data_IF_159908609671
#
_entry.id   IF_159908609671
#
_cell.length_a   1.000
_cell.length_b   1.000
_cell.length_c   1.000
_cell.angle_alpha   90.00
_cell.angle_beta   90.00
_cell.angle_gamma   90.00
#
_symmetry.space_group_name_H-M   'P 1'
#
loop_
_entity.id
_entity.type
_entity.pdbx_description
1 polymer ?
#
# COMPACT_ATOMS: atom_id res chain seq x y z
N UNK A 1 -24.30 -36.73 16.97
CA UNK A 1 -23.58 -35.05 17.74
C UNK A 1 -22.66 -35.03 16.71
N UNK A 2 -22.78 -33.71 16.11
CA UNK A 2 -22.20 -32.99 14.74
C UNK A 2 -21.03 -32.37 15.97
N UNK A 3 -19.87 -32.82 15.85
CA UNK A 3 -18.79 -31.70 16.53
C UNK A 3 -18.64 -30.35 15.66
N UNK A 4 -19.41 -29.25 15.76
CA UNK A 4 -19.10 -28.30 15.18
C UNK A 4 -17.24 -27.69 15.35
N UNK A 5 -16.13 -27.59 14.63
CA UNK A 5 -15.20 -27.19 14.45
C UNK A 5 -14.89 -25.94 14.30
N UNK A 6 -14.96 -24.87 15.82
CA UNK A 6 -15.12 -23.58 15.61
C UNK A 6 -13.67 -23.36 14.84
N UNK A 7 -13.41 -22.76 13.64
CA UNK A 7 -12.09 -22.22 13.11
C UNK A 7 -11.50 -20.97 14.22
N UNK A 8 -10.56 -21.57 14.54
CA UNK A 8 -9.99 -20.44 15.49
C UNK A 8 -9.87 -19.15 14.85
N UNK A 9 -9.64 -17.85 15.22
CA UNK A 9 -9.55 -17.13 14.67
C UNK A 9 -7.99 -16.69 14.77
N UNK A 10 -7.96 -16.54 13.69
CA UNK A 10 -6.02 -16.15 13.37
C UNK A 10 -5.56 -15.44 13.24
N UNK A 11 -6.09 -14.02 14.26
CA UNK A 11 -6.15 -12.73 14.37
C UNK A 11 -5.66 -12.75 15.96
N UNK A 12 -6.05 -13.78 16.47
CA UNK A 12 -5.01 -13.80 17.73
C UNK A 12 -3.04 -14.34 17.59
N UNK A 13 -3.18 -14.65 16.78
CA UNK A 13 -1.68 -15.40 16.32
C UNK A 13 -0.56 -13.94 16.47
N UNK A 14 -0.94 -12.89 16.12
CA UNK A 14 -0.51 -11.64 16.10
C UNK A 14 -0.02 -10.73 17.23
N UNK A 15 -0.98 -11.16 18.49
CA UNK A 15 -0.76 -10.12 20.08
C UNK A 15 0.55 -10.50 20.47
N UNK A 16 1.41 -11.34 20.36
CA UNK A 16 2.78 -11.55 21.39
C UNK A 16 3.70 -11.11 20.79
N UNK A 17 4.58 -10.63 21.59
CA UNK A 17 5.95 -9.95 21.15
C UNK A 17 5.87 -9.03 20.25
N UNK A 18 6.72 -7.88 20.84
CA UNK A 18 7.37 -6.83 20.16
C UNK A 18 8.61 -6.74 19.38
N UNK A 19 9.05 -7.68 19.15
CA UNK A 19 10.77 -8.17 19.16
C UNK A 19 10.61 -9.25 18.15
N UNK A 20 9.61 -10.45 18.05
CA UNK A 20 9.97 -11.60 17.63
C UNK A 20 10.74 -11.80 15.86
N UNK A 21 11.42 -12.15 15.80
CA UNK A 21 12.23 -12.27 14.40
C UNK A 21 12.94 -11.03 13.57
N UNK A 22 12.96 -10.06 14.37
CA UNK A 22 13.71 -8.91 13.89
C UNK A 22 12.76 -7.64 13.51
N UNK A 23 11.55 -7.68 13.71
CA UNK A 23 10.03 -7.02 13.23
C UNK A 23 10.33 -6.02 14.55
N UNK A 24 10.23 -4.56 14.03
CA UNK A 24 9.37 -3.78 15.03
C UNK A 24 8.46 -2.97 14.95
N UNK A 25 7.54 -3.06 16.19
CA UNK A 25 6.17 -2.24 16.36
C UNK A 25 5.80 -0.92 16.14
N UNK A 26 5.65 -0.16 15.27
CA UNK A 26 5.63 1.08 14.63
C UNK A 26 4.31 1.75 15.34
N UNK A 27 3.29 1.17 15.63
CA UNK A 27 1.96 1.43 16.66
C UNK A 27 1.94 1.01 17.65
N UNK A 28 2.42 1.63 18.74
CA UNK A 28 2.41 1.32 20.35
C UNK A 28 1.75 1.81 20.85
N UNK A 29 0.84 1.43 21.78
CA UNK A 29 0.37 2.20 23.20
C UNK A 29 -1.27 3.37 22.31
N UNK A 30 -1.29 4.30 23.01
CA UNK A 30 -2.44 5.11 22.72
C UNK A 30 -1.73 6.85 22.35
N UNK A 31 -0.51 6.91 21.82
CA UNK A 31 -0.08 7.79 21.41
C UNK A 31 0.60 7.61 19.86
N UNK A 32 0.08 8.39 19.05
CA UNK A 32 1.02 8.70 17.52
C UNK A 32 2.36 9.63 18.01
N UNK A 33 3.16 9.38 19.03
CA UNK A 33 4.60 10.00 19.26
C UNK A 33 5.16 10.24 17.81
N UNK A 34 5.43 9.12 17.51
CA UNK A 34 6.03 8.92 16.25
C UNK A 34 5.48 8.86 14.98
N UNK A 35 4.57 9.39 15.15
CA UNK A 35 3.84 9.84 13.93
C UNK A 35 3.51 11.62 13.49
N UNK A 36 3.39 12.19 12.37
CA UNK A 36 3.24 13.53 11.86
C UNK A 36 1.84 13.01 11.09
N UNK A 37 0.81 14.23 11.71
CA UNK A 37 -0.52 14.07 11.26
C UNK A 37 -1.17 15.53 10.93
N UNK A 38 -2.19 15.80 10.87
CA UNK A 38 -2.95 17.45 11.02
C UNK A 38 -3.88 17.39 12.10
N UNK A 39 -3.71 16.63 12.37
CA UNK A 39 -5.24 15.92 14.09
C UNK A 39 -6.40 14.82 13.37
N UNK A 40 -6.13 14.34 12.44
CA UNK A 40 -7.44 13.74 11.70
C UNK A 40 -7.14 12.41 11.95
N UNK A 41 -5.76 11.81 12.71
CA UNK A 41 -5.89 10.59 13.14
C UNK A 41 -5.89 10.22 14.55
N UNK A 42 -6.03 9.38 15.24
CA UNK A 42 -6.42 8.91 16.30
C UNK A 42 -5.85 7.94 16.33
N UNK A 43 -5.32 6.84 17.86
CA UNK A 43 -4.94 5.96 18.07
C UNK A 43 -5.43 5.36 19.82
N UNK A 44 -6.44 4.41 19.81
CA UNK A 44 -7.10 3.93 20.97
C UNK A 44 -6.58 1.97 20.77
N UNK A 45 -6.16 1.32 21.88
CA UNK A 45 -6.11 0.32 22.46
C UNK A 45 -4.92 -0.42 20.68
N UNK A 46 -3.94 0.54 20.41
CA UNK A 46 -2.96 0.38 19.78
C UNK A 46 -4.13 0.15 17.95
N UNK A 47 -5.39 0.70 17.71
CA UNK A 47 -6.09 0.66 16.23
C UNK A 47 -5.50 2.26 16.17
N UNK A 48 -4.42 2.72 15.23
CA UNK A 48 -5.00 3.56 14.50
C UNK A 48 -5.94 4.10 13.43
N UNK A 49 -7.00 5.19 14.01
CA UNK A 49 -8.03 5.39 13.18
C UNK A 49 -8.28 6.38 12.28
N UNK A 50 -8.31 7.01 10.69
CA UNK A 50 -8.75 8.03 10.51
C UNK A 50 -9.91 8.62 10.82
N UNK A 51 -9.88 10.47 10.70
CA UNK A 51 -10.85 10.61 11.06
C UNK A 51 -10.99 12.74 10.79
N UNK A 52 -11.83 12.80 10.19
CA UNK A 52 -12.05 14.61 9.82
C UNK A 52 -11.03 14.78 9.10
N UNK A 53 -10.58 15.87 8.59
CA UNK A 53 -9.45 16.59 7.90
C UNK A 53 -8.29 16.89 8.36
N UNK A 54 -7.49 16.47 7.34
CA UNK A 54 -5.95 17.12 8.18
C UNK A 54 -4.66 16.54 7.34
N UNK A 55 -4.79 15.77 6.45
CA UNK A 55 -4.02 14.92 5.58
C UNK A 55 -3.27 13.62 6.13
N UNK A 56 -2.58 13.04 5.47
CA UNK A 56 -1.78 11.80 5.70
C UNK A 56 -0.75 11.44 6.78
N UNK A 57 -1.27 10.43 7.38
CA UNK A 57 0.06 10.01 9.13
C UNK A 57 0.99 10.05 8.43
N UNK A 58 1.99 10.73 8.42
CA UNK A 58 3.27 9.83 8.44
C UNK A 58 4.34 9.28 9.61
N UNK A 59 4.79 8.26 9.28
CA UNK A 59 6.05 8.12 10.57
C UNK A 59 7.29 8.74 10.28
N UNK A 60 7.54 9.01 11.31
CA UNK A 60 9.14 10.07 11.25
C UNK A 60 9.73 9.32 13.12
N UNK A 61 9.61 8.49 12.76
CA UNK A 61 10.66 7.53 13.90
C UNK A 61 12.05 7.16 13.20
N UNK A 62 11.72 6.78 12.22
CA UNK A 62 12.97 6.44 11.34
C UNK A 62 11.95 6.21 9.69
N UNK A 63 13.20 5.87 8.72
CA UNK A 63 13.26 6.12 7.55
C UNK A 63 13.05 4.81 6.61
N UNK A 64 12.26 3.98 6.12
CA UNK A 64 12.51 2.83 5.63
C UNK A 64 13.45 2.25 4.83
N UNK A 65 13.98 1.06 5.67
CA UNK A 65 14.89 0.95 4.98
C UNK A 65 14.73 0.28 3.00
N UNK A 66 16.38 0.20 2.15
CA UNK A 66 16.21 -0.06 1.05
C UNK A 66 15.40 -1.13 0.72
N UNK A 67 15.97 -2.42 1.98
CA UNK A 67 15.52 -3.89 1.58
C UNK A 67 14.81 -3.72 3.02
N UNK A 68 13.38 -4.40 3.01
CA UNK A 68 12.81 -4.66 4.03
C UNK A 68 11.34 -5.46 4.01
N UNK A 69 10.55 -6.24 4.82
CA UNK A 69 9.51 -6.67 5.55
C UNK A 69 8.58 -5.81 6.01
N UNK A 70 7.45 -5.21 5.70
CA UNK A 70 6.26 -4.03 6.26
C UNK A 70 4.87 -5.45 6.31
N UNK A 71 4.67 -5.25 7.33
CA UNK A 71 3.13 -6.02 7.86
C UNK A 71 2.27 -4.86 8.36
N UNK A 72 1.00 -4.91 8.01
CA UNK A 72 0.33 -4.29 8.84
C UNK A 72 -1.34 -5.08 8.37
N UNK A 73 -2.22 -4.73 9.59
CA UNK A 73 -3.91 -4.72 9.39
C UNK A 73 -4.06 -3.53 8.95
N UNK A 74 -5.75 -3.66 7.78
CA UNK A 74 -6.39 -2.94 8.15
C UNK A 74 -7.78 -3.15 7.33
N UNK A 75 -8.42 -1.93 7.70
CA UNK A 75 -9.57 -2.45 7.65
C UNK A 75 -10.56 -1.01 7.14
N UNK A 76 -11.94 -1.16 6.02
CA UNK A 76 -12.14 -0.14 5.57
C UNK A 76 -13.74 -0.05 5.38
N UNK A 77 -14.44 1.33 5.45
CA UNK A 77 -15.83 1.46 5.56
C UNK A 77 -16.33 1.24 4.19
N UNK A 78 -17.68 1.13 3.54
CA UNK A 78 -17.95 1.71 2.37
C UNK A 78 -17.49 2.45 1.75
N UNK A 79 -17.15 2.05 0.15
CA UNK A 79 -16.64 3.00 -0.60
C UNK A 79 -14.84 3.66 0.07
N UNK A 80 -14.79 3.33 1.41
CA UNK A 80 -13.58 4.05 1.37
C UNK A 80 -12.45 3.51 0.52
N UNK A 81 -11.34 4.60 0.39
CA UNK A 81 -10.19 4.51 -0.20
C UNK A 81 -9.17 4.72 0.83
N UNK A 82 -7.95 4.22 0.54
CA UNK A 82 -6.71 4.94 1.44
C UNK A 82 -5.19 3.75 0.97
N UNK A 83 -4.27 4.28 1.88
CA UNK A 83 -2.90 3.55 0.75
C UNK A 83 -1.98 3.87 1.87
N UNK A 84 -0.99 2.70 1.89
CA UNK A 84 0.11 2.56 2.46
C UNK A 84 1.43 3.08 1.54
N UNK A 85 1.91 4.41 1.60
CA UNK A 85 3.29 4.66 0.69
C UNK A 85 4.58 3.82 1.79
N UNK A 86 5.14 3.35 0.90
CA UNK A 86 6.34 3.06 1.57
C UNK A 86 7.73 3.28 0.72
N UNK A 87 7.72 4.11 -0.25
CA UNK A 87 9.09 4.38 -1.30
C UNK A 87 8.79 5.73 -1.40
N UNK A 88 9.50 6.80 -1.61
CA UNK A 88 9.21 7.94 -2.39
C UNK A 88 8.45 8.09 -3.74
N UNK A 89 7.78 8.93 -3.92
CA UNK A 89 7.61 9.35 -5.48
C UNK A 89 6.33 7.61 -5.65
N UNK A 90 5.07 8.08 -5.37
CA UNK A 90 4.27 7.13 -5.82
C UNK A 90 4.13 5.40 -5.46
N UNK A 91 4.92 5.12 -4.95
CA UNK A 91 4.62 4.17 -4.11
C UNK A 91 4.02 3.19 -3.25
N UNK A 92 2.43 2.57 -3.86
CA UNK A 92 1.26 2.40 -2.84
C UNK A 92 0.96 1.37 -3.01
N UNK A 93 0.91 0.51 -2.11
CA UNK A 93 0.09 -0.55 -1.37
C UNK A 93 -1.40 0.03 -1.35
N UNK A 94 -2.31 0.01 -2.22
CA UNK A 94 -3.57 0.07 -2.51
C UNK A 94 -4.51 -0.22 -1.10
N UNK A 95 -5.18 0.99 -0.51
CA UNK A 95 -6.48 -0.46 0.60
C UNK A 95 -7.58 0.78 0.17
N UNK A 96 -8.70 -0.25 -0.40
CA UNK A 96 -9.78 0.28 -1.22
C UNK A 96 -10.57 -1.10 -1.09
N UNK A 97 -12.02 -0.55 -0.77
CA UNK A 97 -13.49 -1.45 -0.86
C UNK A 97 -13.45 -1.15 -2.34
N UNK A 98 -12.99 -2.72 -3.15
CA UNK A 98 -13.10 -3.25 -3.97
C UNK A 98 -14.32 -3.71 -4.95
N UNK A 99 -15.68 -3.60 -4.04
CA UNK A 99 -17.07 -3.71 -4.41
C UNK A 99 -17.57 -2.04 -4.54
N UNK A 100 -17.41 -1.59 -4.10
CA UNK A 100 -18.60 -0.27 -3.93
C UNK A 100 -17.63 1.12 -4.34
N UNK A 101 -16.13 0.91 -4.32
CA UNK A 101 -15.33 2.04 -4.62
C UNK A 101 -15.51 2.04 -6.53
N UNK A 102 -14.99 3.43 -6.97
CA UNK A 102 -15.00 2.91 -8.85
C UNK A 102 -14.08 2.42 -9.36
N UNK A 103 -12.53 3.29 -8.21
CA UNK A 103 -11.01 2.26 -8.79
C UNK A 103 -11.45 0.76 -8.61
N UNK A 104 -12.28 0.19 -7.72
CA UNK A 104 -11.90 -1.15 -7.35
C UNK A 104 -12.44 -2.00 -8.83
N UNK A 105 -12.69 -1.28 -9.83
CA UNK A 105 -12.87 -1.88 -11.33
C UNK A 105 -12.21 -2.20 -11.91
N UNK A 106 -10.77 -1.36 -12.00
CA UNK A 106 -9.90 -1.47 -12.18
C UNK A 106 -8.46 -2.30 -11.45
N UNK A 107 -8.28 -3.64 -11.63
CA UNK A 107 -7.40 -4.25 -11.26
C UNK A 107 -5.85 -3.56 -10.81
N UNK A 108 -5.30 -2.49 -11.31
CA UNK A 108 -4.27 -1.71 -10.99
C UNK A 108 -4.65 -0.76 -10.27
N UNK A 109 -5.95 0.05 -10.20
CA UNK A 109 -6.08 0.45 -8.91
C UNK A 109 -6.86 -0.20 -7.84
N UNK A 110 -6.90 -1.91 -7.47
CA UNK A 110 -7.75 -1.87 -6.82
C UNK A 110 -6.53 -2.41 -5.45
N UNK A 111 -7.44 -3.20 -4.25
CA UNK A 111 -6.29 -3.18 -2.99
C UNK A 111 -5.44 -4.63 -3.02
N UNK A 112 -4.34 -4.07 -2.43
CA UNK A 112 -2.94 -4.71 -2.79
C UNK A 112 -2.42 -4.46 -4.18
N UNK A 113 -2.69 -3.90 -4.88
CA UNK A 113 -2.10 -3.21 -6.53
C UNK A 113 -1.22 -2.24 -5.77
N UNK A 114 0.10 -2.33 -6.71
CA UNK A 114 1.13 -1.44 -7.09
C UNK A 114 0.42 -0.37 -7.74
N UNK A 115 0.05 0.65 -6.81
CA UNK A 115 -1.18 1.59 -7.35
C UNK A 115 -0.93 1.93 -9.06
N UNK A 116 -1.84 1.51 -10.15
CA UNK A 116 -1.59 2.09 -11.43
C UNK A 116 -0.06 1.60 -12.19
N UNK A 117 0.58 0.35 -11.58
CA UNK A 117 1.65 -0.13 -12.00
C UNK A 117 1.25 -1.38 -12.11
N UNK A 118 1.39 -2.47 -10.98
CA UNK A 118 1.36 -3.61 -10.97
C UNK A 118 -0.30 -4.04 -10.54
N UNK A 119 -0.89 -4.85 -11.05
CA UNK A 119 -2.57 -5.47 -10.25
C UNK A 119 -2.03 -6.69 -9.66
N UNK A 120 -3.23 -6.77 -8.36
CA UNK A 120 -2.81 -7.92 -8.10
C UNK A 120 -3.61 -9.17 -8.78
N UNK A 121 -2.86 -10.54 -8.57
CA UNK A 121 -3.16 -12.00 -9.28
C UNK A 121 -4.74 -12.23 -9.49
N UNK A 122 -5.39 -11.63 -7.99
CA UNK A 122 -6.65 -11.81 -7.69
C UNK A 122 -7.07 -10.93 -6.70
N UNK A 123 -8.37 -10.83 -6.37
CA UNK A 123 -9.06 -9.54 -5.18
C UNK A 123 -9.25 -11.03 -4.33
N UNK A 124 -8.35 -11.16 -3.00
CA UNK A 124 -8.25 -11.50 -1.75
C UNK A 124 -8.94 -11.12 -0.45
N UNK A 125 -9.93 -9.67 -1.22
CA UNK A 125 -9.91 -8.61 0.10
C UNK A 125 -11.48 -9.01 1.09
N UNK A 126 -11.24 -9.14 1.99
CA UNK A 126 -12.41 -9.86 2.93
C UNK A 126 -13.53 -8.60 3.09
N UNK A 127 -14.61 -8.64 2.97
CA UNK A 127 -15.93 -8.10 3.39
C UNK A 127 -15.31 -6.45 4.36
N UNK A 128 -16.13 -5.53 3.52
CA UNK A 128 -16.04 -4.43 4.28
C UNK A 128 -16.66 -4.15 5.68
N UNK A 129 -15.64 -3.86 6.68
CA UNK A 129 -15.52 -4.14 8.20
C UNK A 129 -14.69 -5.40 9.01
N UNK A 130 -14.38 -5.84 8.06
CA UNK A 130 -13.44 -7.07 8.32
C UNK A 130 -12.18 -6.75 8.66
N UNK A 131 -10.99 -7.09 9.29
CA UNK A 131 -9.56 -6.50 9.35
C UNK A 131 -8.85 -7.22 8.01
N UNK A 132 -8.09 -7.22 7.37
CA UNK A 132 -7.41 -7.85 6.57
C UNK A 132 -6.01 -7.38 6.93
N UNK A 133 -5.14 -8.44 6.33
CA UNK A 133 -3.54 -8.62 6.78
C UNK A 133 -3.06 -8.19 5.40
N UNK A 134 -2.54 -6.84 5.01
CA UNK A 134 -1.03 -6.73 3.91
C UNK A 134 0.44 -7.02 4.80
N UNK A 135 0.73 -7.27 3.82
CA UNK A 135 2.39 -7.32 3.72
C UNK A 135 3.09 -7.06 2.50
N UNK A 136 4.16 -5.98 2.77
CA UNK A 136 5.25 -5.81 1.45
C UNK A 136 6.25 -6.05 1.95
N UNK A 137 7.22 -6.65 0.75
CA UNK A 137 8.73 -7.45 0.72
C UNK A 137 9.23 -6.57 -0.27
N UNK A 138 10.21 -5.61 -0.10
CA UNK A 138 11.28 -5.07 -0.74
C UNK A 138 12.25 -5.65 -1.07
N UNK A 139 13.09 -6.12 -1.76
CA UNK A 139 14.59 -6.45 -1.87
C UNK A 139 15.28 -6.28 -3.03
N UNK A 140 16.07 -5.67 -2.63
CA UNK A 140 16.98 -5.03 -3.95
C UNK A 140 16.15 -4.71 -5.13
N UNK A 141 15.59 -5.24 -6.39
CA UNK A 141 14.93 -4.63 -7.43
C UNK A 141 13.14 -5.71 -7.34
N UNK A 142 13.24 -6.51 -6.43
CA UNK A 142 12.09 -7.25 -6.01
C UNK A 142 11.15 -6.22 -5.22
N UNK A 143 9.62 -6.08 -6.29
CA UNK A 143 8.49 -5.70 -5.17
C UNK A 143 7.66 -6.87 -5.04
N UNK A 144 6.98 -7.46 -3.34
CA UNK A 144 6.27 -8.19 -3.45
C UNK A 144 4.88 -7.59 -2.69
N UNK A 145 3.46 -7.75 -3.14
CA UNK A 145 2.70 -7.44 -2.23
C UNK A 145 2.14 -9.03 -1.30
N UNK A 146 1.30 -8.68 -0.15
CA UNK A 146 0.87 -9.89 -0.15
C UNK A 146 -0.59 -9.34 0.63
N UNK A 147 -1.90 -10.29 0.05
CA UNK A 147 -2.83 -9.77 0.39
C UNK A 147 -3.31 -11.16 1.59
N UNK A 148 -4.36 -10.98 2.83
CA UNK A 148 -4.69 -12.19 3.63
C UNK A 148 -3.84 -13.69 3.29
N UNK A 149 -2.74 -13.71 3.68
CA UNK A 149 -1.59 -14.79 3.78
C UNK A 149 -1.30 -14.89 1.89
N UNK A 150 -1.99 -14.35 1.42
CA UNK A 150 -1.66 -15.06 -0.11
C UNK A 150 -0.48 -13.91 -1.24
N UNK A 151 0.51 -14.20 -2.13
CA UNK A 151 1.38 -13.24 -2.33
C UNK A 151 0.56 -13.42 -3.79
N UNK A 152 0.35 -11.95 -3.89
CA UNK A 152 -0.62 -11.38 -5.25
C UNK A 152 -0.45 -10.67 -5.96
N UNK A 153 1.10 -10.18 -5.97
CA UNK A 153 2.20 -9.37 -6.63
C UNK A 153 3.86 -9.92 -6.32
N UNK A 154 4.23 -10.36 -7.48
CA UNK A 154 5.71 -10.44 -7.57
C UNK A 154 6.07 -10.06 -9.26
N UNK A 155 7.32 -8.64 -8.57
CA UNK A 155 7.74 -7.93 -9.76
C UNK A 155 9.57 -7.51 -9.68
N UNK A 156 10.08 -8.26 -10.37
CA UNK A 156 11.63 -7.64 -10.02
C UNK A 156 11.30 -6.46 -11.47
N UNK A 157 11.56 -5.25 -11.30
CA UNK A 157 10.82 -4.06 -11.85
C UNK A 157 12.46 -3.42 -13.10
N UNK A 158 13.33 -4.16 -12.63
CA UNK A 158 14.47 -4.11 -13.79
C UNK A 158 14.25 -5.23 -14.93
N UNK A 159 13.64 -6.54 -14.53
CA UNK A 159 13.57 -6.95 -15.82
C UNK A 159 12.17 -6.90 -16.62
N UNK A 160 12.68 -7.15 -17.82
CA UNK A 160 11.76 -6.20 -19.39
C UNK A 160 10.64 -6.88 -19.50
N UNK A 161 10.22 -7.53 -18.73
CA UNK A 161 8.30 -7.75 -18.75
C UNK A 161 8.21 -7.30 -18.19
N UNK A 162 8.26 -6.19 -17.34
CA UNK A 162 7.37 -4.99 -16.66
C UNK A 162 8.24 -3.37 -17.23
N UNK A 163 8.47 -3.49 -18.25
CA UNK A 163 9.54 -2.16 -18.94
C UNK A 163 8.33 -1.12 -18.91
N UNK A 164 6.86 -1.96 -19.59
CA UNK A 164 5.29 -1.39 -19.60
C UNK A 164 4.98 -0.63 -18.73
N UNK A 165 5.09 -1.29 -17.74
CA UNK A 165 4.43 -0.72 -16.06
C UNK A 165 5.49 -0.16 -15.41
N UNK A 166 6.48 -0.28 -15.54
CA UNK A 166 7.60 1.07 -14.64
C UNK A 166 7.30 2.26 -15.65
N UNK A 167 7.20 2.16 -17.18
CA UNK A 167 6.76 3.26 -17.25
C UNK A 167 5.71 4.59 -17.03
N UNK A 168 4.77 3.50 -17.43
CA UNK A 168 3.65 3.76 -17.05
C UNK A 168 3.24 4.67 -15.37
N UNK A 169 4.25 3.80 -14.44
CA UNK A 169 4.22 4.69 -13.50
C UNK A 169 4.88 5.94 -13.25
N UNK A 170 6.72 5.83 -14.19
CA UNK A 170 7.54 6.90 -14.21
C UNK A 170 6.28 8.43 -14.86
N UNK A 171 5.93 7.97 -15.82
CA UNK A 171 4.93 9.09 -16.25
C UNK A 171 4.07 9.53 -15.29
N UNK A 172 3.24 8.88 -14.42
CA UNK A 172 2.80 9.86 -13.39
C UNK A 172 3.65 10.14 -12.47
N UNK A 173 4.98 10.08 -12.41
CA UNK A 173 6.45 10.78 -11.23
C UNK A 173 6.90 9.73 -10.83
N UNK A 174 5.97 8.25 -10.45
CA UNK A 174 6.97 7.56 -9.62
C UNK A 174 8.26 7.42 -10.22
N UNK A 175 9.13 6.66 -9.51
CA UNK A 175 10.35 6.38 -9.37
C UNK A 175 10.89 5.07 -8.65
N UNK A 176 11.07 4.01 -9.29
CA UNK A 176 10.85 2.65 -8.68
C UNK A 176 12.42 2.52 -8.23
N UNK A 177 13.50 3.24 -8.77
CA UNK A 177 14.95 3.01 -7.69
C UNK A 177 15.16 4.33 -6.48
N UNK A 178 13.64 5.18 -6.61
CA UNK A 178 13.86 6.38 -5.39
C UNK A 178 14.11 5.58 -4.52
N UNK A 179 14.70 5.76 -3.01
CA UNK A 179 14.87 5.68 -1.73
C UNK A 179 14.55 6.09 -0.66
N UNK A 180 14.48 5.72 0.60
CA UNK A 180 14.70 7.14 2.02
C UNK A 180 13.51 7.57 2.00
N UNK A 181 12.43 7.32 1.90
CA UNK A 181 11.11 7.85 1.98
C UNK A 181 10.53 7.44 3.74
N UNK A 182 9.60 8.44 4.17
CA UNK A 182 8.85 7.68 5.72
C UNK A 182 7.72 6.67 5.40
N UNK A 183 7.12 6.26 6.06
CA UNK A 183 5.73 5.40 5.68
C UNK A 183 5.14 6.51 6.06
N UNK A 184 4.38 6.24 4.97
CA UNK A 184 3.04 6.86 5.09
C UNK A 184 1.92 6.57 5.20
N UNK A 185 0.64 6.71 5.70
CA UNK A 185 -0.72 6.49 5.19
C UNK A 185 -1.63 7.22 4.67
N UNK A 186 -2.08 6.99 3.46
CA UNK A 186 -2.85 8.14 2.84
C UNK A 186 -4.25 8.46 4.02
N UNK A 187 -4.01 10.11 3.50
CA UNK A 187 -5.69 10.51 3.94
C UNK A 187 -6.39 10.88 2.39
N UNK A 188 -7.55 9.65 2.13
CA UNK A 188 -7.91 9.88 1.01
C UNK A 188 -9.48 10.32 1.21
N UNK A 189 -10.15 10.90 2.56
CA UNK A 189 -11.17 11.51 3.49
C UNK A 189 -11.80 10.66 3.64
N UNK A 190 -12.22 9.09 3.51
CA UNK A 190 -12.92 8.15 4.51
C UNK A 190 -12.25 8.05 5.14
N UNK A 191 -13.23 7.30 6.18
CA UNK A 191 -12.82 6.05 7.39
C UNK A 191 -11.60 4.85 6.84
N UNK A 192 -10.96 4.94 7.82
CA UNK A 192 -9.94 3.59 7.60
C UNK A 192 -8.99 3.52 8.84
N UNK A 193 -8.51 2.10 8.92
CA UNK A 193 -8.46 2.07 10.57
C UNK A 193 -7.17 1.01 9.96
N UNK A 194 -5.87 1.31 11.19
CA UNK A 194 -4.85 0.31 10.85
C UNK A 194 -4.52 0.05 11.75
N UNK A 195 -4.02 -1.79 12.14
CA UNK A 195 -3.00 -2.07 13.33
C UNK A 195 -1.92 -2.63 13.10
N UNK A 196 -1.08 -2.90 14.23
CA UNK A 196 -0.45 -4.08 14.19
C UNK A 196 0.81 -3.69 13.17
N UNK A 197 1.18 -2.54 13.34
CA UNK A 197 2.36 -2.41 11.58
C UNK A 197 3.32 -2.53 12.29
N UNK A 198 4.53 -3.24 11.90
CA UNK A 198 5.64 -4.00 11.85
C UNK A 198 6.29 -3.47 11.37
N UNK A 199 7.54 -3.11 10.98
CA UNK A 199 8.71 -3.27 9.73
C UNK A 199 9.97 -4.11 10.39
N UNK A 200 10.27 -4.85 9.49
CA UNK A 200 11.71 -5.70 9.60
C UNK A 200 13.07 -5.11 8.08
N UNK A 201 14.09 -4.39 8.90
CA UNK A 201 15.21 -4.85 7.83
C UNK A 201 15.64 -5.74 7.56
N UNK A 202 15.68 -6.04 6.33
CA UNK A 202 16.01 -7.14 5.44
C UNK A 202 17.57 -7.56 5.24
N UNK A 203 18.37 -7.91 5.64
CA UNK A 203 19.48 -8.71 5.65
C UNK A 203 19.68 -9.31 3.86
N UNK A 204 21.16 -9.18 3.54
CA UNK A 204 21.28 -9.95 2.27
C UNK A 204 21.12 -11.22 2.14
N UNK A 205 21.01 -11.76 3.46
CA UNK A 205 21.25 -13.09 4.00
C UNK A 205 19.60 -13.86 3.82
N UNK A 206 18.50 -12.37 4.35
CA UNK A 206 17.42 -13.06 4.25
C UNK A 206 17.12 -13.58 2.68
N UNK A 207 16.46 -14.70 3.02
CA UNK A 207 15.71 -15.34 1.98
C UNK A 207 14.32 -14.93 1.39
N UNK A 208 13.43 -14.40 0.68
CA UNK A 208 12.25 -13.75 0.37
C UNK A 208 11.61 -14.97 -0.62
N UNK A 209 10.54 -15.57 -1.00
CA UNK A 209 9.65 -16.25 -1.98
C UNK A 209 9.87 -15.54 -3.04
N UNK A 210 10.48 -16.36 -4.06
CA UNK A 210 10.17 -15.95 -5.59
C UNK A 210 10.60 -16.57 -5.99
N UNK A 211 8.65 -17.37 -6.03
CA UNK A 211 7.87 -18.01 -6.84
C UNK A 211 7.04 -16.57 -7.56
N UNK A 212 6.58 -17.06 -8.64
CA UNK A 212 6.42 -16.23 -9.57
C UNK A 212 4.51 -16.09 -9.38
N UNK A 213 4.45 -14.89 -9.67
CA UNK A 213 2.59 -14.68 -9.55
C UNK A 213 2.22 -13.86 -11.15
N UNK A 214 1.26 -14.58 -11.67
CA UNK A 214 0.99 -14.02 -12.92
C UNK A 214 -0.30 -12.78 -12.70
N UNK A 215 0.10 -12.05 -12.86
CA UNK A 215 -1.35 -10.56 -12.75
C UNK A 215 -2.69 -10.96 -12.94
N UNK A 216 -3.39 -10.09 -12.95
CA UNK A 216 -4.47 -10.89 -13.31
C UNK A 216 -4.92 -10.20 -14.74
N UNK A 217 -6.10 -10.45 -15.53
CA UNK A 217 -6.60 -10.04 -16.85
C UNK A 217 -6.83 -8.87 -16.49
N UNK A 218 -6.67 -7.77 -16.88
CA UNK A 218 -7.52 -6.56 -17.26
C UNK A 218 -8.37 -6.29 -18.55
N UNK A 219 -9.90 -6.12 -17.91
CA UNK A 219 -10.69 -5.93 -19.49
C UNK A 219 -10.78 -4.78 -20.35
N UNK A 220 -10.62 -5.01 -21.38
CA UNK A 220 -10.19 -4.22 -22.29
C UNK A 220 -10.82 -2.94 -22.66
N UNK A 221 -12.04 -2.81 -21.97
CA UNK A 221 -12.70 -1.64 -21.96
C UNK A 221 -12.25 -0.58 -20.43
N UNK A 222 -11.52 -1.40 -19.65
CA UNK A 222 -11.48 -0.77 -18.36
C UNK A 222 -9.66 -0.25 -18.57
N UNK A 223 -8.72 -0.82 -19.36
CA UNK A 223 -7.30 -0.53 -20.11
C UNK A 223 -7.88 0.75 -21.26
N UNK A 224 -9.33 0.82 -21.65
CA UNK A 224 -9.30 2.23 -22.58
C UNK A 224 -9.92 3.49 -21.13
N UNK A 225 -10.24 2.87 -20.59
CA UNK A 225 -10.54 3.99 -19.35
C UNK A 225 -9.37 4.32 -18.60
N UNK A 226 -8.73 3.71 -18.86
CA UNK A 226 -7.06 3.42 -17.54
C UNK A 226 -6.41 4.62 -18.73
N UNK A 227 -6.04 4.28 -19.98
CA UNK A 227 -5.21 5.27 -20.94
C UNK A 227 -6.00 6.83 -20.73
N UNK A 228 -7.31 6.85 -20.68
CA UNK A 228 -7.58 8.03 -21.07
C UNK A 228 -7.50 8.96 -19.62
N UNK A 229 -7.63 8.31 -18.32
CA UNK A 229 -7.59 8.76 -16.88
C UNK A 229 -5.64 9.17 -16.99
N UNK A 230 -5.02 8.04 -17.42
CA UNK A 230 -3.64 8.15 -17.58
C UNK A 230 -2.99 9.94 -18.37
N UNK A 231 -3.78 9.99 -19.52
CA UNK A 231 -3.31 11.01 -20.48
C UNK A 231 -3.72 12.25 -19.29
N UNK A 232 -5.26 12.44 -19.10
CA UNK A 232 -5.38 13.27 -18.28
C UNK A 232 -4.63 13.68 -17.00
N UNK A 233 -3.92 12.90 -16.42
CA UNK A 233 -3.07 13.31 -15.24
C UNK A 233 -1.59 13.52 -16.02
N UNK A 234 -1.13 13.21 -17.08
CA UNK A 234 0.14 13.54 -17.50
C UNK A 234 -0.14 14.77 -18.24
N UNK A 235 -1.01 14.95 -18.53
CA UNK A 235 -1.61 16.75 -19.04
C UNK A 235 -1.64 17.46 -17.86
N UNK A 236 -1.74 17.25 -17.08
CA UNK A 236 -2.38 18.62 -15.67
C UNK A 236 -0.52 18.64 -15.06
N UNK A 237 -0.07 17.32 -15.03
CA UNK A 237 1.51 17.45 -14.40
C UNK A 237 2.37 18.44 -15.53
N UNK A 238 2.01 18.44 -16.70
CA UNK A 238 2.66 19.27 -17.80
C UNK A 238 2.10 20.65 -17.60
N UNK A 239 0.97 20.92 -17.27
CA UNK A 239 0.58 22.18 -16.84
C UNK A 239 0.51 22.64 -15.94
N UNK A 240 0.72 22.31 -14.52
CA UNK A 240 1.44 22.47 -13.56
C UNK A 240 2.91 23.03 -13.52
N UNK A 241 3.80 22.52 -14.53
CA UNK A 241 5.20 22.31 -14.55
C UNK A 241 5.18 23.83 -15.78
N UNK A 242 4.79 24.15 -16.33
CA UNK A 242 4.49 25.57 -16.94
C UNK A 242 4.28 26.50 -16.50
N UNK A 243 3.45 26.11 -15.15
CA UNK A 243 3.08 27.49 -14.27
C UNK A 243 4.07 27.54 -13.50
N UNK A 244 4.78 26.82 -13.14
CA UNK A 244 6.04 26.85 -12.27
C UNK A 244 7.00 27.70 -12.70
N UNK A 245 7.69 26.84 -14.04
CA UNK A 245 8.44 27.51 -14.97
C UNK A 245 8.28 28.87 -15.10
N UNK A 246 6.70 29.27 -15.17
CA UNK A 246 6.51 31.04 -15.75
C UNK A 246 6.60 31.77 -14.37
N UNK A 247 6.63 31.25 -13.22
CA UNK A 247 6.56 31.94 -12.32
C UNK A 247 8.31 31.72 -11.44
N UNK A 248 9.35 31.44 -11.80
CA UNK A 248 10.60 31.24 -11.79
C UNK A 248 11.15 32.10 -12.79
N UNK A 249 10.59 32.71 -13.79
CA UNK A 249 10.97 33.75 -14.61
C UNK A 249 10.31 34.88 -14.79
N UNK A 250 9.51 35.30 -13.49
CA UNK A 250 8.95 36.22 -13.47
C UNK A 250 9.60 37.08 -11.84
#
# INVERSE_FOLDING_TARGET
MSTVVRAADESALIRSDSTTNGFVLLSQGDHLTNWKHGGNWTIESGVITRQGKGGSLAYIGKKIPDDFELQFEWKVSERSNSGVYYRPTQYEYQILDNEAHPDGRNPRTSAASLYFCVQPSQDMTKPVGQWNTGRIVCKGTIIQHWLNGEKVIHMDYKDPKWAANVDMLRQRGGNLDARGANLSLQDHGDPVWYQNIRLKELKETDIIDMAEVTPAVIPADVLEAEKKKLAGIIKRREDAKKVIEKRKNE
#
